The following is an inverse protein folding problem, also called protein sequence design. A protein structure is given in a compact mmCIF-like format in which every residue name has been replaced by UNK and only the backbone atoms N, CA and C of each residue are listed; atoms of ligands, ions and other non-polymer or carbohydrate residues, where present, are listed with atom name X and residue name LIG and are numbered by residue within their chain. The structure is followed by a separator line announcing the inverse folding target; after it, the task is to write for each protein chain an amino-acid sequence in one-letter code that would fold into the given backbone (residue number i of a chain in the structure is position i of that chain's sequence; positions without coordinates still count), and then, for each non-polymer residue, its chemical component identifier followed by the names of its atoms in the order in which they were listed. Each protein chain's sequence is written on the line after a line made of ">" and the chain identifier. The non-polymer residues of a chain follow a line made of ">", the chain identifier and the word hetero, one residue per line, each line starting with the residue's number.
data_IF_013971831092
#
_entry.id   IF_013971831092
#
_cell.length_a   1.000
_cell.length_b   1.000
_cell.length_c   1.000
_cell.angle_alpha   90.00
_cell.angle_beta   90.00
_cell.angle_gamma   90.00
#
_symmetry.space_group_name_H-M   'P 1'
#
loop_
_entity.id
_entity.type
_entity.pdbx_description
1 polymer ?
#
# COMPACT_ATOMS: atom_id res chain seq x y z
N UNK A 1 -13.29 -26.90 -6.67
CA UNK A 1 -13.15 -26.63 -5.32
C UNK A 1 -12.13 -24.91 -5.35
N UNK A 2 -13.57 -24.20 -5.27
CA UNK A 2 -13.02 -22.84 -5.21
C UNK A 2 -12.92 -22.64 -4.07
N UNK A 3 -12.04 -22.08 -2.70
CA UNK A 3 -12.00 -21.32 -1.90
C UNK A 3 -11.53 -20.16 -2.79
N UNK A 4 -13.04 -19.27 -3.03
CA UNK A 4 -12.46 -17.80 -2.99
C UNK A 4 -12.36 -17.25 -1.79
N UNK A 5 -11.32 -17.23 -1.78
CA UNK A 5 -10.82 -16.56 -0.10
C UNK A 5 -11.79 -15.46 0.45
N UNK A 6 -12.41 -15.22 1.31
CA UNK A 6 -13.15 -14.01 1.52
C UNK A 6 -11.94 -13.32 2.20
N UNK A 7 -10.99 -13.50 2.13
CA UNK A 7 -10.41 -12.76 3.21
C UNK A 7 -10.07 -11.52 2.33
N UNK A 8 -9.38 -10.88 3.23
CA UNK A 8 -9.79 -9.18 2.20
C UNK A 8 -8.56 -8.68 3.13
N UNK A 9 -7.75 -7.85 2.09
CA UNK A 9 -6.56 -6.53 2.35
C UNK A 9 -7.39 -5.41 2.72
N UNK A 10 -6.62 -4.92 3.84
CA UNK A 10 -6.76 -3.69 4.33
C UNK A 10 -5.10 -2.70 4.03
N UNK A 11 -5.19 -1.99 3.49
CA UNK A 11 -3.64 -1.27 3.25
C UNK A 11 -4.15 0.49 3.67
N UNK A 12 -3.66 0.84 4.68
CA UNK A 12 -3.21 2.31 5.08
C UNK A 12 -1.78 3.22 4.54
N UNK A 13 -2.09 4.04 3.56
CA UNK A 13 -1.17 4.90 3.56
C UNK A 13 -1.46 6.41 3.65
N UNK A 14 -0.13 6.37 5.09
CA UNK A 14 -0.40 7.71 5.59
C UNK A 14 1.21 8.35 4.95
N UNK A 15 1.19 9.52 4.84
CA UNK A 15 2.13 10.80 4.80
C UNK A 15 2.29 11.70 6.43
N UNK A 16 3.32 10.95 6.63
CA UNK A 16 4.30 11.42 7.79
C UNK A 16 4.22 12.43 8.07
N UNK A 17 5.41 13.10 7.17
CA UNK A 17 6.27 14.19 6.93
C UNK A 17 5.07 15.45 6.40
N UNK A 18 5.62 16.48 6.08
CA UNK A 18 4.95 18.01 5.78
C UNK A 18 5.09 17.91 4.04
N UNK A 19 6.00 17.21 2.87
CA UNK A 19 5.68 17.77 2.05
C UNK A 19 4.89 16.59 1.17
N UNK A 20 4.37 16.91 0.09
CA UNK A 20 3.48 16.08 -0.63
C UNK A 20 4.05 14.99 -1.54
N UNK A 21 3.84 14.07 -1.21
CA UNK A 21 3.87 12.53 -2.06
C UNK A 21 2.89 12.73 -3.07
N UNK A 22 3.34 11.95 -4.56
CA UNK A 22 2.42 12.53 -5.68
C UNK A 22 2.92 11.13 -6.23
N UNK A 23 1.55 10.91 -7.64
CA UNK A 23 1.85 9.91 -8.35
C UNK A 23 2.06 8.68 -7.65
N UNK A 24 1.50 8.12 -6.66
CA UNK A 24 1.92 6.73 -5.74
C UNK A 24 0.95 5.74 -6.07
N UNK A 25 1.66 4.92 -6.49
CA UNK A 25 1.05 3.44 -7.00
C UNK A 25 1.07 2.31 -5.88
N UNK A 26 -0.26 1.77 -5.94
CA UNK A 26 0.03 0.56 -5.03
C UNK A 26 0.04 -0.21 -5.81
N UNK A 27 0.21 -1.70 -6.05
CA UNK A 27 0.26 -2.75 -7.07
C UNK A 27 0.29 -4.37 -5.82
N UNK A 28 -0.54 -4.97 -5.92
CA UNK A 28 -0.67 -6.24 -5.40
C UNK A 28 -1.99 -6.86 -5.28
N UNK A 29 -1.46 -8.27 -5.23
CA UNK A 29 -2.71 -9.08 -4.90
C UNK A 29 -4.07 -9.30 -6.48
N UNK A 30 -3.11 -8.75 -7.24
CA UNK A 30 -3.17 -8.73 -8.56
C UNK A 30 -4.49 -7.24 -8.88
N UNK A 31 -4.43 -6.17 -8.02
CA UNK A 31 -5.17 -4.74 -7.95
C UNK A 31 -3.57 -3.71 -8.32
N UNK A 32 -4.26 -2.68 -8.75
CA UNK A 32 -3.52 -1.45 -8.53
C UNK A 32 -4.67 -0.39 -8.20
N UNK A 33 -4.11 0.59 -7.19
CA UNK A 33 -4.48 1.51 -6.84
C UNK A 33 -3.65 2.48 -6.62
N UNK A 34 -4.28 4.02 -7.03
CA UNK A 34 -3.34 5.40 -7.22
C UNK A 34 -4.21 6.55 -6.69
N UNK A 35 -3.13 7.28 -6.11
CA UNK A 35 -3.37 8.47 -5.51
C UNK A 35 -2.06 9.44 -6.06
N UNK A 36 -3.10 10.55 -6.65
CA UNK A 36 -2.32 11.27 -7.13
C UNK A 36 -1.61 12.61 -6.79
N UNK A 37 -1.85 12.34 -5.72
CA UNK A 37 -1.19 13.57 -4.45
C UNK A 37 -1.79 13.43 -3.15
N UNK A 38 -0.91 13.13 -2.08
CA UNK A 38 -1.09 12.90 -0.59
C UNK A 38 -0.33 14.41 0.35
N UNK A 39 -1.07 14.69 0.83
CA UNK A 39 -0.36 16.11 1.53
C UNK A 39 0.39 15.73 3.25
N UNK A 40 1.03 16.08 3.51
CA UNK A 40 1.88 15.93 4.69
C UNK A 40 0.49 15.60 5.90
N UNK A 41 0.57 14.62 6.60
CA UNK A 41 -0.45 14.29 7.35
C UNK A 41 -1.55 13.75 7.23
N UNK A 42 -1.90 13.34 5.86
CA UNK A 42 -3.13 12.72 5.45
C UNK A 42 -2.83 11.38 5.04
N UNK A 43 -3.96 10.92 5.25
CA UNK A 43 -3.87 9.32 4.82
C UNK A 43 -4.97 8.79 3.64
N UNK A 44 -4.48 7.72 3.17
CA UNK A 44 -5.72 6.98 2.60
C UNK A 44 -5.98 5.48 2.78
N UNK A 45 -7.08 5.27 2.47
CA UNK A 45 -7.01 3.32 3.19
C UNK A 45 -7.93 2.93 1.63
N UNK A 46 -7.38 1.96 1.37
CA UNK A 46 -7.94 0.76 -0.04
C UNK A 46 -8.27 -0.83 1.14
N UNK A 47 -9.01 -1.17 0.66
CA UNK A 47 -9.83 -2.88 1.16
C UNK A 47 -10.30 -3.08 -0.30
N UNK A 48 -9.24 -4.81 -0.65
CA UNK A 48 -9.50 -5.49 -1.52
C UNK A 48 -9.55 -6.45 -1.32
N UNK A 49 -9.75 -7.68 -1.98
CA UNK A 49 -9.90 -9.16 -2.25
C UNK A 49 -8.83 -9.39 -2.96
N UNK A 50 -7.54 -10.59 -2.93
CA UNK A 50 -6.45 -10.52 -4.03
C UNK A 50 -7.08 -11.92 -5.21
N UNK A 51 -6.94 -11.15 -5.99
CA UNK A 51 -7.23 -11.84 -7.28
C UNK A 51 -6.06 -12.92 -8.17
N UNK A 52 -4.82 -12.74 -7.42
CA UNK A 52 -4.02 -13.48 -7.86
C UNK A 52 -3.12 -13.49 -6.42
N UNK A 53 -2.13 -14.82 -6.39
CA UNK A 53 -0.65 -14.74 -5.49
C UNK A 53 0.19 -14.16 -6.09
N UNK A 54 0.68 -12.96 -4.86
CA UNK A 54 1.81 -12.06 -6.41
C UNK A 54 2.19 -11.36 -4.73
N UNK A 55 3.62 -10.47 -4.99
CA UNK A 55 4.07 -9.99 -4.44
C UNK A 55 3.79 -8.30 -4.35
N UNK A 56 3.66 -7.43 -3.43
CA UNK A 56 3.00 -5.79 -3.54
C UNK A 56 4.61 -5.01 -3.83
N UNK A 57 4.24 -3.96 -4.26
CA UNK A 57 5.12 -2.60 -4.78
C UNK A 57 4.31 -1.88 -4.07
N UNK A 58 5.26 -0.87 -3.62
CA UNK A 58 3.98 0.58 -3.73
C UNK A 58 5.59 1.48 -4.14
N UNK A 59 4.72 2.66 -5.40
CA UNK A 59 5.98 3.43 -5.77
C UNK A 59 5.35 4.98 -5.65
N UNK A 60 6.13 5.94 -5.27
CA UNK A 60 5.93 7.35 -5.25
C UNK A 60 6.59 8.42 -5.77
N UNK A 61 6.31 9.58 -6.06
CA UNK A 61 7.19 10.76 -6.27
C UNK A 61 7.27 11.69 -4.82
N UNK A 62 8.33 12.30 -4.65
CA UNK A 62 8.82 13.42 -3.53
C UNK A 62 9.68 14.00 -3.58
N UNK A 63 9.51 15.53 -4.44
CA UNK A 63 10.18 16.11 -4.75
C UNK A 63 10.86 15.87 -5.88
N UNK A 64 9.94 15.46 -7.07
CA UNK A 64 10.27 14.75 -8.35
C UNK A 64 11.28 13.45 -8.47
N UNK A 65 11.40 12.83 -7.30
CA UNK A 65 12.25 11.77 -7.41
C UNK A 65 11.21 10.77 -7.04
N UNK A 66 11.44 9.35 -8.40
CA UNK A 66 10.69 8.48 -7.97
C UNK A 66 11.12 7.47 -6.81
N UNK A 67 10.54 7.29 -5.69
CA UNK A 67 10.94 6.19 -5.11
C UNK A 67 9.83 4.89 -4.46
N UNK A 68 10.59 3.85 -4.68
CA UNK A 68 9.97 2.22 -4.54
C UNK A 68 9.94 1.35 -3.33
N UNK A 69 9.22 0.55 -2.75
CA UNK A 69 10.02 -0.14 -2.34
C UNK A 69 8.86 -1.82 -2.45
N UNK A 70 9.21 -2.86 -1.45
CA UNK A 70 8.47 -3.95 -1.80
C UNK A 70 7.68 -3.94 -0.15
N UNK A 71 6.21 -4.44 -0.60
CA UNK A 71 5.49 -4.38 0.71
C UNK A 71 5.20 -5.69 1.27
N UNK A 72 5.53 -6.96 0.40
CA UNK A 72 5.12 -8.24 1.11
C UNK A 72 3.93 -9.03 0.42
N UNK A 73 3.53 -10.19 0.87
CA UNK A 73 2.82 -11.03 -0.20
C UNK A 73 1.64 -11.09 -0.58
N UNK A 74 0.72 -10.97 -1.04
CA UNK A 74 -0.61 -11.02 -1.10
C UNK A 74 -1.64 -12.40 -1.70
N UNK A 75 -2.17 -12.73 -0.76
CA UNK A 75 -2.65 -13.93 -1.71
C UNK A 75 -4.74 -13.79 -1.59
N UNK A 76 -5.70 -14.84 -2.43
CA UNK A 76 -7.09 -15.03 -1.95
C UNK A 76 -7.09 -15.38 -0.89
N UNK A 77 -6.37 -16.23 -0.43
CA UNK A 77 -6.76 -17.12 1.47
C UNK A 77 -6.59 -16.54 2.49
N UNK A 78 -5.29 -15.66 2.29
CA UNK A 78 -4.88 -15.03 3.92
C UNK A 78 -5.30 -13.21 3.45
N UNK A 79 -6.18 -12.49 4.26
CA UNK A 79 -5.91 -10.91 4.49
C UNK A 79 -4.58 -10.08 4.91
N UNK A 80 -4.35 -9.40 4.25
CA UNK A 80 -3.46 -8.39 5.21
C UNK A 80 -3.90 -7.47 5.88
N UNK A 81 -3.31 -7.00 6.91
CA UNK A 81 -3.54 -5.65 7.18
C UNK A 81 -2.25 -4.77 7.27
N UNK A 82 -2.31 -4.08 6.39
CA UNK A 82 -0.81 -2.89 6.36
C UNK A 82 -0.91 -1.77 6.34
N UNK A 83 0.13 -1.30 6.77
CA UNK A 83 0.37 0.31 7.02
C UNK A 83 1.60 0.76 6.53
N UNK A 84 1.63 1.95 6.07
CA UNK A 84 2.80 2.25 5.19
C UNK A 84 2.84 3.59 5.25
N UNK A 85 4.05 3.95 5.86
CA UNK A 85 4.55 5.32 6.64
C UNK A 85 5.50 5.78 5.47
N UNK A 86 4.91 7.10 4.66
CA UNK A 86 5.59 7.77 3.84
C UNK A 86 6.10 8.95 4.85
N UNK A 87 7.63 9.24 5.01
CA UNK A 87 8.06 10.91 5.15
C UNK A 87 9.09 11.65 4.06
N UNK A 88 9.72 13.07 5.22
CA UNK A 88 9.96 13.58 3.90
C UNK A 88 11.71 13.49 3.66
N UNK A 89 12.45 12.09 3.70
CA UNK A 89 13.50 11.60 3.53
C UNK A 89 13.36 10.78 2.78
N UNK A 90 11.94 10.51 1.60
CA UNK A 90 11.47 9.41 0.95
C UNK A 90 11.67 7.78 1.88
N UNK A 91 11.86 8.23 2.92
CA UNK A 91 11.89 7.05 3.82
C UNK A 91 10.56 6.20 3.34
N UNK A 92 10.17 4.62 2.95
CA UNK A 92 9.21 4.09 3.04
C UNK A 92 8.87 2.86 4.49
N UNK A 93 8.12 2.83 5.75
CA UNK A 93 8.01 2.09 6.43
C UNK A 93 6.40 1.36 6.17
N UNK A 94 7.07 -0.52 6.55
CA UNK A 94 5.92 -1.19 6.17
C UNK A 94 5.84 -1.99 7.53
N UNK A 95 4.35 -1.81 7.79
CA UNK A 95 4.01 -2.39 9.30
C UNK A 95 2.88 -3.53 8.77
N UNK A 96 2.90 -4.63 9.45
CA UNK A 96 2.37 -5.90 9.33
C UNK A 96 1.67 -5.72 10.83
N UNK A 97 0.10 -5.05 10.55
CA UNK A 97 -0.87 -4.77 11.60
C UNK A 97 -1.53 -6.69 12.22
N UNK A 98 -1.80 -6.52 13.05
CA UNK A 98 -2.84 -8.03 13.07
C UNK A 98 -4.42 -7.58 12.43
N UNK A 99 -4.15 -8.96 11.83
CA UNK A 99 -5.68 -8.94 10.99
C UNK A 99 -6.76 -9.28 12.39
N UNK A 100 -8.08 -8.48 12.48
CA UNK A 100 -8.69 -8.41 13.38
C UNK A 100 -9.73 -9.63 12.55
#
# INVERSE_FOLDING_TARGET
>A
MLLAGCAKNNVTILNSGTNEWSQIQLNGGGQQFKIDGLKGGDSKGFSFKSKKEDGGVITGNLDGKEIKSEIGYFTPNIGNNIKIILDDQGGIEIKNLPVK
#
